data_IF_935698310758
#
_entry.id   IF_935698310758
#
_cell.length_a   1.000
_cell.length_b   1.000
_cell.length_c   1.000
_cell.angle_alpha   90.00
_cell.angle_beta   90.00
_cell.angle_gamma   90.00
#
_symmetry.space_group_name_H-M   'P 1'
#
loop_
_entity.id
_entity.type
_entity.pdbx_description
1 polymer ?
#
# COMPACT_ATOMS: atom_id res chain seq x y z
N UNK A 1 6.18 -20.38 25.80
CA UNK A 1 4.60 -20.48 25.81
C UNK A 1 3.94 -19.23 25.02
N UNK A 2 4.39 -19.23 24.13
CA UNK A 2 3.55 -17.82 22.91
C UNK A 2 3.44 -18.26 21.63
N UNK A 3 3.31 -19.39 21.39
CA UNK A 3 2.86 -19.76 19.90
C UNK A 3 1.23 -19.68 19.99
N UNK A 4 0.79 -19.96 20.71
CA UNK A 4 -1.08 -19.49 20.67
C UNK A 4 -1.70 -18.87 20.64
N UNK A 5 -0.62 -17.25 20.67
CA UNK A 5 -1.64 -16.02 21.07
C UNK A 5 -2.00 -15.43 19.52
N UNK A 6 -1.23 -15.60 18.31
CA UNK A 6 -1.42 -15.64 17.00
C UNK A 6 -2.81 -15.75 16.26
N UNK A 7 -2.88 -17.35 16.47
CA UNK A 7 -3.60 -18.21 15.86
C UNK A 7 -4.88 -17.77 16.16
N UNK A 8 -5.19 -18.13 17.69
CA UNK A 8 -6.32 -17.30 18.81
C UNK A 8 -6.80 -15.53 18.47
N UNK A 9 -5.90 -14.83 18.55
CA UNK A 9 -6.34 -13.39 18.07
C UNK A 9 -7.17 -13.65 16.72
N UNK A 10 -6.37 -13.96 15.25
CA UNK A 10 -7.11 -14.02 14.55
C UNK A 10 -8.42 -14.53 14.12
N UNK A 11 -8.29 -15.92 14.85
CA UNK A 11 -9.59 -16.33 14.83
C UNK A 11 -11.20 -15.90 15.25
N UNK A 12 -10.63 -15.17 16.62
CA UNK A 12 -11.28 -14.01 17.40
C UNK A 12 -11.87 -12.64 16.50
N UNK A 13 -10.95 -12.55 15.16
CA UNK A 13 -11.51 -11.17 14.17
C UNK A 13 -11.96 -11.67 13.51
N UNK A 14 -12.20 -12.88 12.87
CA UNK A 14 -12.99 -13.52 11.57
C UNK A 14 -14.79 -13.71 12.28
N UNK A 15 -14.94 -14.09 13.67
CA UNK A 15 -16.10 -14.20 14.30
C UNK A 15 -16.83 -12.88 14.66
N UNK A 16 -16.22 -12.45 14.72
CA UNK A 16 -16.49 -11.08 15.19
C UNK A 16 -17.17 -9.69 14.50
N UNK A 17 -16.85 -9.92 13.21
CA UNK A 17 -16.96 -9.72 11.96
C UNK A 17 -18.66 -9.97 11.77
N UNK A 18 -19.03 -11.17 11.75
CA UNK A 18 -20.76 -11.30 11.25
C UNK A 18 -21.19 -10.83 12.41
N UNK A 19 -20.62 -10.16 13.44
CA UNK A 19 -21.81 -9.79 15.12
C UNK A 19 -22.26 -8.82 15.11
N UNK A 20 -23.56 -8.47 15.20
CA UNK A 20 -24.12 -6.94 15.23
C UNK A 20 -23.49 -5.98 16.32
N UNK A 21 -22.89 -4.81 15.18
CA UNK A 21 -22.43 -4.05 15.09
C UNK A 21 -22.42 -3.30 17.24
N UNK A 22 -23.37 -3.81 18.00
CA UNK A 22 -23.81 -3.09 19.21
C UNK A 22 -22.72 -4.36 19.94
N UNK A 23 -22.90 -5.53 19.69
CA UNK A 23 -21.83 -6.60 20.56
C UNK A 23 -20.13 -6.71 19.94
N UNK A 24 -20.03 -6.56 18.69
CA UNK A 24 -19.02 -6.26 18.29
C UNK A 24 -18.11 -5.00 19.19
N UNK A 25 -18.35 -3.79 19.43
CA UNK A 25 -18.35 -2.81 20.22
C UNK A 25 -18.43 -3.32 21.32
N UNK A 26 -18.83 -3.73 21.63
CA UNK A 26 -19.01 -4.63 23.48
C UNK A 26 -17.47 -5.21 23.97
N UNK A 27 -17.70 -6.44 22.38
CA UNK A 27 -16.46 -7.13 22.88
C UNK A 27 -14.77 -6.08 22.81
N UNK A 28 -15.29 -5.40 21.90
CA UNK A 28 -13.84 -4.71 21.69
C UNK A 28 -13.71 -3.92 22.67
N UNK A 29 -14.59 -3.16 23.27
CA UNK A 29 -14.66 -2.85 25.09
C UNK A 29 -13.63 -3.15 26.04
N UNK A 30 -14.50 -4.53 25.98
CA UNK A 30 -13.37 -5.63 26.54
C UNK A 30 -12.04 -5.53 26.24
N UNK A 31 -12.02 -5.91 25.39
CA UNK A 31 -10.19 -6.12 24.61
C UNK A 31 -9.36 -4.62 24.96
N UNK A 32 -9.59 -4.02 24.38
CA UNK A 32 -8.89 -2.88 24.33
C UNK A 32 -9.41 -1.79 25.36
N UNK A 33 -10.64 -1.62 26.33
CA UNK A 33 -10.64 -0.60 27.17
C UNK A 33 -11.47 0.29 26.72
N UNK A 34 -11.33 1.28 27.59
CA UNK A 34 -12.60 2.77 27.75
C UNK A 34 -11.73 3.47 26.42
N UNK A 35 -12.50 3.87 25.68
CA UNK A 35 -11.93 5.14 24.34
C UNK A 35 -11.07 6.06 25.36
N UNK A 36 -10.01 6.53 24.46
CA UNK A 36 -9.29 7.45 25.75
C UNK A 36 -10.00 8.87 24.99
N UNK A 37 -9.35 10.03 25.15
CA UNK A 37 -9.20 11.50 24.76
C UNK A 37 -9.82 11.42 22.78
N UNK A 38 -11.74 11.86 22.60
CA UNK A 38 -11.87 11.96 21.14
C UNK A 38 -10.95 12.98 20.93
N UNK A 39 -10.34 12.29 19.34
CA UNK A 39 -9.46 14.16 18.58
C UNK A 39 -10.68 14.70 18.39
N UNK A 40 -9.96 15.74 18.30
CA UNK A 40 -10.85 17.12 17.32
C UNK A 40 -11.37 16.94 15.82
N UNK A 41 -11.97 17.28 15.75
CA UNK A 41 -12.03 17.56 14.39
C UNK A 41 -11.68 18.61 13.17
N UNK A 42 -10.99 17.77 11.97
CA UNK A 42 -10.02 18.74 11.36
C UNK A 42 -11.05 20.13 10.61
N UNK A 43 -10.36 21.44 10.95
CA UNK A 43 -10.87 22.61 10.48
C UNK A 43 -10.76 22.46 8.97
N UNK A 44 -11.44 22.29 7.85
CA UNK A 44 -11.82 22.32 7.06
C UNK A 44 -12.04 23.71 6.28
N UNK A 45 -11.60 24.23 4.79
CA UNK A 45 -11.71 25.54 4.67
C UNK A 45 -13.45 25.63 3.97
N UNK A 46 -14.15 26.14 4.05
CA UNK A 46 -15.45 26.24 3.85
C UNK A 46 -15.62 26.59 2.21
N UNK A 47 -14.84 27.22 1.96
CA UNK A 47 -15.23 27.95 0.35
C UNK A 47 -14.48 26.85 -0.51
N UNK A 48 -13.99 25.54 -0.01
CA UNK A 48 -13.34 24.33 -1.16
C UNK A 48 -14.20 23.45 -0.80
N UNK A 49 -14.52 22.72 -1.93
CA UNK A 49 -14.86 21.16 -1.82
C UNK A 49 -14.00 20.38 -1.09
N UNK A 50 -13.74 19.77 -0.26
CA UNK A 50 -13.36 18.61 0.73
C UNK A 50 -13.60 17.23 -0.08
N UNK A 51 -12.04 16.53 -0.18
CA UNK A 51 -11.61 15.47 -0.39
C UNK A 51 -11.75 14.91 0.88
N UNK A 52 -12.22 13.43 1.33
CA UNK A 52 -11.78 12.96 2.70
C UNK A 52 -10.98 11.60 1.53
N UNK A 53 -9.66 10.96 2.39
CA UNK A 53 -8.97 9.89 2.41
C UNK A 53 -9.10 9.04 3.47
N UNK A 54 -9.50 7.40 3.43
CA UNK A 54 -9.34 6.77 4.69
C UNK A 54 -10.08 5.84 4.74
N UNK A 55 -9.94 4.66 5.47
CA UNK A 55 -9.43 4.82 6.88
C UNK A 55 -8.38 4.09 7.20
N UNK A 56 -6.93 3.72 5.71
CA UNK A 56 -6.22 3.39 6.39
C UNK A 56 -4.29 3.84 6.08
N UNK A 57 -3.71 3.57 6.72
CA UNK A 57 -2.59 4.30 6.33
C UNK A 57 -1.22 3.00 6.04
N UNK A 58 -1.86 2.80 4.20
CA UNK A 58 -0.16 2.17 3.99
C UNK A 58 0.17 3.11 3.21
N UNK A 59 1.72 3.11 4.13
CA UNK A 59 2.91 4.14 3.36
C UNK A 59 2.54 5.16 3.05
N UNK A 60 1.73 6.48 3.94
CA UNK A 60 1.20 7.55 4.18
C UNK A 60 0.69 7.57 2.35
N UNK A 61 -0.40 6.64 2.10
CA UNK A 61 -0.72 6.70 0.55
C UNK A 61 -2.00 8.25 0.81
N UNK A 62 -2.69 7.63 1.35
CA UNK A 62 -3.69 8.95 1.59
C UNK A 62 -3.48 10.07 2.13
N UNK A 63 -2.78 10.70 2.84
CA UNK A 63 -1.99 11.77 2.74
C UNK A 63 -1.09 12.29 1.16
N UNK A 64 -0.50 11.58 0.67
CA UNK A 64 0.25 11.97 -0.13
C UNK A 64 -0.54 11.92 -1.46
N UNK A 65 -1.42 11.51 -1.68
CA UNK A 65 -2.74 11.82 -2.57
C UNK A 65 -3.13 13.13 -2.52
N UNK A 66 -3.79 13.04 -1.42
CA UNK A 66 -4.34 14.19 -0.63
C UNK A 66 -3.80 15.13 -1.37
N UNK A 67 -2.54 15.54 -0.45
CA UNK A 67 -1.67 16.45 -1.44
C UNK A 67 -1.69 17.29 -2.65
N UNK A 68 -1.26 15.91 -3.30
CA UNK A 68 -1.11 15.91 -4.65
C UNK A 68 -2.11 16.20 -5.42
N UNK A 69 -3.43 16.03 -5.15
CA UNK A 69 -4.74 16.54 -5.39
C UNK A 69 -4.99 18.02 -5.38
N UNK A 70 -4.81 18.30 -4.01
CA UNK A 70 -4.86 19.56 -3.22
C UNK A 70 -3.96 20.48 -3.85
N UNK A 71 -2.67 20.34 -5.13
CA UNK A 71 -1.79 20.91 -5.36
C UNK A 71 -2.09 20.99 -7.19
N UNK A 72 -3.36 19.85 -7.65
CA UNK A 72 -3.11 20.03 -8.87
C UNK A 72 -4.86 20.87 -8.65
N UNK A 73 -5.31 20.89 -8.03
CA UNK A 73 -6.88 21.15 -7.88
C UNK A 73 -7.35 22.57 -7.26
N UNK A 74 -8.71 23.24 -7.20
CA UNK A 74 -8.92 23.56 -6.05
C UNK A 74 -9.96 23.26 -5.02
N UNK A 75 -9.21 21.72 -4.48
CA UNK A 75 -10.04 21.04 -3.86
C UNK A 75 -9.17 20.86 -2.25
N UNK A 76 -9.81 21.31 -0.89
CA UNK A 76 -8.87 20.13 -0.19
C UNK A 76 -8.86 19.36 0.30
N UNK A 77 -8.13 18.76 0.51
CA UNK A 77 -7.58 17.50 1.01
C UNK A 77 -7.61 17.05 2.32
N UNK A 78 -8.09 15.87 3.18
CA UNK A 78 -7.92 15.90 4.52
C UNK A 78 -7.56 14.34 4.49
N UNK A 79 -6.43 13.21 4.70
CA UNK A 79 -6.31 12.23 5.10
C UNK A 79 -6.94 11.80 6.47
N UNK A 80 -7.33 10.61 6.87
CA UNK A 80 -7.21 10.06 7.95
C UNK A 80 -7.02 8.61 8.80
N UNK A 81 -6.74 8.39 9.65
CA UNK A 81 -6.14 6.52 9.38
C UNK A 81 -6.63 6.13 10.69
N UNK A 82 -6.55 4.92 10.86
CA UNK A 82 -6.50 4.40 12.50
C UNK A 82 -5.40 3.87 12.68
N UNK A 83 -5.02 3.91 13.62
CA UNK A 83 -3.79 3.56 14.82
C UNK A 83 -3.23 2.11 13.99
N UNK A 84 -2.56 1.65 13.48
CA UNK A 84 -2.64 0.01 14.14
C UNK A 84 -1.14 -0.17 15.34
N UNK A 85 -1.39 -0.58 16.73
CA UNK A 85 -0.69 -0.56 17.49
C UNK A 85 1.07 -1.28 16.72
N UNK A 86 2.06 -0.64 17.08
CA UNK A 86 3.29 -1.86 16.69
C UNK A 86 2.89 -1.96 14.91
N UNK A 87 2.76 -1.21 14.40
CA UNK A 87 2.55 -0.30 13.24
C UNK A 87 4.13 0.88 13.09
N UNK A 88 4.05 0.71 11.44
CA UNK A 88 5.35 1.67 11.14
C UNK A 88 4.00 3.08 11.36
N UNK A 89 4.58 4.44 10.98
CA UNK A 89 4.09 5.51 11.54
C UNK A 89 4.42 6.29 10.25
N UNK A 90 3.68 6.41 9.84
CA UNK A 90 3.63 7.32 8.21
C UNK A 90 3.13 8.53 8.37
N UNK A 91 2.88 9.65 7.65
CA UNK A 91 2.32 10.76 7.25
C UNK A 91 0.58 10.81 7.25
N UNK A 92 -0.09 11.34 8.26
CA UNK A 92 -1.22 11.50 7.77
C UNK A 92 -1.90 12.76 9.23
N UNK A 93 -3.13 13.11 8.00
CA UNK A 93 -3.53 14.74 8.58
C UNK A 93 -4.12 14.14 10.37
N UNK A 94 -4.64 13.27 10.17
CA UNK A 94 -5.64 12.43 11.21
C UNK A 94 -5.41 10.94 11.97
N UNK A 95 -4.65 10.62 12.75
CA UNK A 95 -4.56 9.81 13.33
C UNK A 95 -5.39 9.18 14.32
N UNK A 96 -6.27 8.61 14.13
CA UNK A 96 -7.69 7.79 15.21
C UNK A 96 -7.06 6.35 15.88
N UNK A 97 -7.01 7.00 17.23
CA UNK A 97 -6.59 5.64 18.22
C UNK A 97 -7.68 4.20 17.77
N UNK A 98 -7.38 3.09 18.24
CA UNK A 98 -8.13 2.39 17.42
C UNK A 98 -9.15 1.98 18.46
N UNK A 99 -8.91 2.35 19.99
CA UNK A 99 -9.84 2.21 21.19
C UNK A 99 -10.94 2.87 21.01
N UNK A 100 -10.45 4.42 20.43
CA UNK A 100 -11.64 5.42 20.00
C UNK A 100 -12.45 4.84 19.02
N UNK A 101 -11.83 4.37 17.40
CA UNK A 101 -12.51 3.67 16.42
C UNK A 101 -13.29 3.10 16.57
N UNK A 102 -13.13 1.74 17.58
CA UNK A 102 -13.68 0.59 17.88
C UNK A 102 -15.02 0.90 18.47
N UNK A 103 -14.47 1.50 19.54
CA UNK A 103 -15.64 1.37 21.15
C UNK A 103 -16.31 2.98 21.32
N UNK A 104 -15.35 4.08 20.68
CA UNK A 104 -16.63 5.56 21.09
C UNK A 104 -17.60 5.79 20.26
N UNK A 105 -18.64 5.38 20.33
CA UNK A 105 -20.42 6.24 19.80
C UNK A 105 -19.79 7.61 19.70
N UNK A 106 -19.38 8.08 20.54
CA UNK A 106 -19.31 9.79 20.49
C UNK A 106 -18.78 10.03 18.76
N UNK A 107 -17.56 10.15 18.76
CA UNK A 107 -16.18 9.79 17.52
C UNK A 107 -16.77 9.17 16.21
N UNK A 108 -17.45 7.91 16.33
CA UNK A 108 -18.49 7.52 14.97
C UNK A 108 -19.10 8.54 14.66
N UNK A 109 -20.28 9.10 15.81
CA UNK A 109 -21.44 9.77 15.32
C UNK A 109 -20.94 10.93 14.58
N UNK A 110 -19.30 11.50 15.59
CA UNK A 110 -19.26 13.07 14.94
C UNK A 110 -18.37 12.76 13.70
N UNK A 111 -17.69 11.69 13.26
CA UNK A 111 -17.01 11.24 11.82
C UNK A 111 -18.00 11.16 11.02
N UNK A 112 -19.12 10.32 11.21
CA UNK A 112 -20.57 10.75 10.56
C UNK A 112 -21.07 11.42 9.86
N UNK A 113 -21.01 12.62 10.87
CA UNK A 113 -21.31 14.39 10.76
C UNK A 113 -19.91 14.70 9.56
N UNK A 114 -18.87 14.71 9.91
CA UNK A 114 -18.13 15.05 8.93
C UNK A 114 -17.81 15.05 7.67
N UNK A 115 -17.99 13.51 7.48
CA UNK A 115 -17.75 12.67 6.04
C UNK A 115 -19.12 13.16 5.37
N UNK A 116 -20.25 13.30 6.45
CA UNK A 116 -21.51 13.58 5.67
C UNK A 116 -21.27 15.34 5.31
N UNK A 117 -20.48 16.18 5.48
CA UNK A 117 -20.12 17.15 4.82
C UNK A 117 -19.32 17.64 3.88
N UNK A 118 -18.40 16.37 3.92
CA UNK A 118 -17.59 16.25 2.41
C UNK A 118 -18.02 16.35 1.13
N UNK A 119 -17.12 17.23 0.20
CA UNK A 119 -17.79 16.32 -1.31
C UNK A 119 -17.89 15.36 -1.80
N UNK A 120 -16.16 14.95 -1.22
CA UNK A 120 -15.75 13.44 -1.98
C UNK A 120 -14.71 12.60 -0.53
N UNK A 121 -15.47 11.15 -1.00
CA UNK A 121 -14.77 10.34 0.02
C UNK A 121 -13.93 9.08 -0.86
N UNK A 122 -12.98 9.30 -0.62
CA UNK A 122 -12.02 7.88 -1.52
C UNK A 122 -12.01 7.19 0.31
N UNK A 123 -12.75 5.75 0.02
CA UNK A 123 -12.98 4.70 0.94
C UNK A 123 -11.23 3.74 0.17
N UNK A 124 -10.36 3.58 1.43
CA UNK A 124 -10.13 2.91 0.78
C UNK A 124 -10.14 1.33 1.67
N UNK A 125 -9.28 -0.02 1.00
CA UNK A 125 -9.39 -1.32 1.31
C UNK A 125 -10.85 -1.77 1.75
N UNK A 126 -11.71 -1.51 1.56
CA UNK A 126 -13.42 -2.06 1.78
C UNK A 126 -13.29 -1.97 3.41
N UNK A 127 -12.56 -0.91 3.84
CA UNK A 127 -12.40 -0.96 5.58
C UNK A 127 -13.98 0.26 6.26
N UNK A 128 -14.13 -0.43 7.16
CA UNK A 128 -15.27 0.24 7.71
C UNK A 128 -14.97 1.87 8.23
N UNK A 129 -15.32 3.41 7.75
CA UNK A 129 -14.69 4.61 7.92
C UNK A 129 -15.52 5.17 9.34
N UNK A 130 -16.16 4.22 9.66
CA UNK A 130 -17.18 4.55 11.03
C UNK A 130 -16.98 3.76 12.26
N UNK A 131 -16.01 2.98 12.50
CA UNK A 131 -16.13 1.51 13.13
C UNK A 131 -17.09 0.70 13.51
N UNK A 132 -17.76 0.79 14.82
CA UNK A 132 -18.74 -0.05 14.95
C UNK A 132 -19.98 0.53 14.98
N UNK A 133 -20.69 1.71 14.47
CA UNK A 133 -21.32 2.55 13.76
C UNK A 133 -22.62 1.47 13.03
N UNK A 134 -22.11 1.36 12.08
CA UNK A 134 -22.91 0.32 10.99
C UNK A 134 -22.27 -1.03 11.47
N UNK A 135 -23.64 -1.76 10.35
CA UNK A 135 -22.88 -3.26 10.12
C UNK A 135 -21.81 -2.82 9.32
N UNK A 136 -21.79 -3.40 8.27
CA UNK A 136 -20.55 -3.21 7.59
C UNK A 136 -20.05 -1.79 6.28
N UNK A 137 -19.58 -1.53 5.81
CA UNK A 137 -19.03 -0.41 5.09
C UNK A 137 -20.11 -0.70 3.81
N UNK A 138 -20.88 -1.24 3.10
CA UNK A 138 -21.84 -0.87 2.40
C UNK A 138 -23.00 -0.36 2.69
N UNK A 139 -23.43 0.09 4.40
CA UNK A 139 -24.30 0.74 5.14
C UNK A 139 -23.70 2.11 5.18
N UNK A 140 -22.73 2.20 5.06
CA UNK A 140 -21.91 3.67 5.72
C UNK A 140 -21.69 4.57 4.17
N UNK A 141 -21.07 3.87 3.13
CA UNK A 141 -21.27 3.99 1.53
C UNK A 141 -22.99 4.86 1.30
N UNK A 142 -23.79 3.89 2.04
CA UNK A 142 -25.01 4.04 1.47
C UNK A 142 -25.71 5.02 2.07
N UNK A 143 -25.29 5.18 3.55
CA UNK A 143 -25.44 6.14 3.79
C UNK A 143 -25.12 8.15 3.77
N UNK A 144 -23.54 8.07 3.24
CA UNK A 144 -23.16 8.99 2.33
C UNK A 144 -23.51 9.02 1.44
N UNK A 145 -23.58 8.71 0.92
CA UNK A 145 -24.49 8.96 -0.58
C UNK A 145 -25.58 9.33 -0.29
N UNK A 146 -27.10 9.53 0.43
CA UNK A 146 -28.16 9.57 0.77
C UNK A 146 -27.35 11.27 1.35
N UNK A 147 -26.74 11.28 2.13
CA UNK A 147 -26.41 12.57 2.45
C UNK A 147 -25.77 13.25 1.53
N UNK A 148 -25.44 13.36 0.04
CA UNK A 148 -25.33 13.76 -1.36
C UNK A 148 -23.68 13.15 -1.44
N UNK A 149 -22.80 13.12 -0.50
CA UNK A 149 -21.56 12.53 -0.75
C UNK A 149 -21.00 11.55 -2.03
N UNK A 150 -19.98 12.42 -2.84
CA UNK A 150 -19.82 11.15 -3.69
C UNK A 150 -18.31 10.53 -3.52
N UNK A 151 -18.82 8.94 -3.42
CA UNK A 151 -17.94 7.80 -2.72
C UNK A 151 -17.37 7.32 -3.97
N UNK A 152 -15.73 7.04 -3.83
CA UNK A 152 -15.04 6.01 -4.93
C UNK A 152 -14.27 5.52 -4.05
N UNK A 153 -13.55 3.85 -4.14
CA UNK A 153 -13.01 2.87 -3.64
C UNK A 153 -11.52 3.13 -3.86
N UNK A 154 -10.35 2.28 -3.16
CA UNK A 154 -9.47 2.39 -3.47
C UNK A 154 -9.09 0.84 -2.97
N UNK A 155 -8.31 -0.25 -3.55
CA UNK A 155 -7.97 -1.27 -3.24
C UNK A 155 -6.34 -0.97 -3.54
N UNK A 156 -5.68 -1.66 -2.35
CA UNK A 156 -4.71 -1.93 -1.86
C UNK A 156 -3.67 -3.15 -2.19
N UNK A 157 -4.34 -4.27 -2.12
CA UNK A 157 -3.91 -5.50 -2.15
C UNK A 157 -4.54 -6.83 -1.82
N UNK A 158 -4.44 -7.49 -0.38
CA UNK A 158 -5.08 -8.38 -0.28
C UNK A 158 -6.63 -7.64 0.33
N UNK A 159 -6.94 -7.13 0.50
CA UNK A 159 -8.63 -6.68 0.04
C UNK A 159 -9.29 -7.10 -0.83
N UNK A 160 -8.59 -7.41 -1.91
CA UNK A 160 -9.06 -7.57 -3.40
C UNK A 160 -8.20 -9.22 -4.35
N UNK A 161 -7.17 -8.83 -3.86
CA UNK A 161 -6.51 -10.08 -4.34
C UNK A 161 -6.71 -11.56 -4.11
N UNK A 162 -7.58 -11.61 -5.26
CA UNK A 162 -7.99 -13.59 -5.05
C UNK A 162 -6.77 -14.65 -5.24
N UNK A 163 -6.69 -15.39 -3.57
CA UNK A 163 -5.57 -16.45 -4.22
C UNK A 163 -5.85 -17.36 -4.93
N UNK A 164 -6.94 -17.95 -5.38
CA UNK A 164 -7.04 -19.15 -6.41
C UNK A 164 -6.52 -17.98 -7.67
N UNK A 165 -6.61 -17.39 -7.90
CA UNK A 165 -6.34 -16.41 -8.83
C UNK A 165 -4.88 -15.97 -9.24
N UNK A 166 -4.21 -15.56 -8.04
CA UNK A 166 -2.83 -15.30 -7.67
C UNK A 166 -1.78 -16.86 -8.19
N UNK A 167 -2.66 -17.59 -7.32
CA UNK A 167 -1.42 -19.03 -7.56
C UNK A 167 -1.05 -19.55 -8.98
N UNK A 168 -2.05 -18.69 -9.79
CA UNK A 168 -1.73 -19.05 -11.21
C UNK A 168 -1.29 -17.51 -12.04
N UNK A 169 -0.81 -16.77 -11.53
CA UNK A 169 -0.53 -15.38 -12.10
C UNK A 169 1.23 -15.72 -11.63
N UNK A 170 1.30 -16.51 -10.66
CA UNK A 170 3.26 -16.82 -10.70
C UNK A 170 3.30 -18.15 -9.11
N UNK A 171 4.32 -18.85 -9.81
CA UNK A 171 4.00 -19.97 -8.80
C UNK A 171 5.36 -19.51 -7.27
N UNK A 172 5.29 -18.72 -7.17
CA UNK A 172 5.91 -17.78 -5.67
C UNK A 172 4.77 -17.59 -4.95
N UNK A 173 3.24 -17.17 -5.54
CA UNK A 173 2.29 -17.03 -4.85
C UNK A 173 2.47 -17.24 -3.05
N UNK A 174 2.45 -16.27 -2.25
CA UNK A 174 2.37 -17.01 -0.97
C UNK A 174 1.08 -17.70 -0.82
N UNK A 175 0.47 -17.72 -1.08
CA UNK A 175 -1.09 -18.75 -1.63
C UNK A 175 -0.96 -20.25 -1.78
N UNK A 176 0.44 -20.33 -2.87
CA UNK A 176 0.85 -21.67 -2.85
C UNK A 176 1.40 -22.11 -1.53
N UNK A 177 1.76 -21.39 -0.87
CA UNK A 177 2.41 -21.98 0.36
C UNK A 177 2.10 -23.15 1.11
N UNK A 178 2.38 -24.42 1.91
CA UNK A 178 1.99 -25.18 2.57
C UNK A 178 1.14 -24.65 3.92
N UNK A 179 -0.12 -24.61 4.44
CA UNK A 179 -0.77 -24.20 5.58
C UNK A 179 -1.51 -22.65 5.41
N UNK A 180 -0.87 -22.42 3.86
CA UNK A 180 -1.72 -20.73 3.89
C UNK A 180 -2.89 -20.35 4.10
N UNK A 181 -3.74 -19.73 5.18
CA UNK A 181 -5.01 -19.36 5.21
C UNK A 181 -6.23 -19.13 3.94
N UNK A 182 -6.09 -19.46 2.84
CA UNK A 182 -6.58 -18.85 1.52
C UNK A 182 -7.70 -18.82 1.52
N UNK A 183 -8.46 -19.40 2.29
CA UNK A 183 -9.94 -19.80 2.40
C UNK A 183 -10.85 -18.48 3.29
N UNK A 184 -10.30 -18.05 4.04
CA UNK A 184 -10.70 -16.85 4.33
C UNK A 184 -10.30 -15.75 4.13
N UNK A 185 -9.04 -15.41 2.70
CA UNK A 185 -8.53 -14.35 2.31
C UNK A 185 -9.47 -14.42 0.76
N UNK A 186 -9.84 -15.77 0.45
CA UNK A 186 -10.25 -15.70 -1.27
C UNK A 186 -11.76 -15.58 -1.01
N UNK A 187 -12.48 -15.15 0.31
CA UNK A 187 -13.67 -15.37 0.73
C UNK A 187 -13.71 -13.61 0.93
N UNK A 188 -13.12 -13.32 1.13
CA UNK A 188 -13.12 -11.67 1.71
C UNK A 188 -13.17 -10.52 0.73
N UNK A 189 -11.80 -11.43 -0.21
CA UNK A 189 -11.52 -10.67 -1.49
C UNK A 189 -12.86 -10.75 -2.25
N UNK A 190 -13.03 -11.75 -2.61
CA UNK A 190 -14.81 -12.10 -3.43
C UNK A 190 -15.41 -11.35 -3.29
N UNK A 191 -16.24 -11.25 -1.68
CA UNK A 191 -17.20 -10.32 -1.06
C UNK A 191 -17.05 -8.93 -1.62
N UNK A 192 -15.58 -8.43 -1.25
CA UNK A 192 -15.01 -6.87 -1.32
C UNK A 192 -15.21 -6.67 -2.69
N UNK A 193 -14.67 -7.56 -3.67
CA UNK A 193 -15.06 -7.18 -5.04
C UNK A 193 -16.79 -7.32 -5.63
N UNK A 194 -17.64 -8.20 -5.21
CA UNK A 194 -18.88 -7.91 -4.76
C UNK A 194 -19.45 -6.86 -4.64
N UNK A 195 -18.87 -6.41 -3.15
CA UNK A 195 -19.66 -5.53 -2.42
C UNK A 195 -19.21 -4.12 -3.55
N UNK A 196 -18.00 -3.62 -4.40
CA UNK A 196 -17.40 -2.82 -4.63
C UNK A 196 -18.63 -2.49 -6.21
N UNK A 197 -18.68 -3.85 -6.50
CA UNK A 197 -19.46 -3.57 -8.07
C UNK A 197 -21.54 -3.29 -7.47
N UNK A 198 -21.51 -3.71 -6.58
CA UNK A 198 -22.99 -3.68 -5.71
C UNK A 198 -23.28 -2.13 -6.03
N UNK A 199 -22.31 -1.79 -5.09
CA UNK A 199 -22.02 -0.28 -4.54
C UNK A 199 -21.80 0.48 -5.73
N UNK A 200 -21.32 0.32 -6.80
CA UNK A 200 -21.21 0.77 -8.27
C UNK A 200 -20.10 2.23 -7.77
N UNK A 201 -19.70 2.98 -8.55
CA UNK A 201 -19.12 4.04 -8.70
C UNK A 201 -17.67 4.19 -9.53
N UNK A 202 -16.73 4.83 -9.15
CA UNK A 202 -15.02 4.89 -9.60
C UNK A 202 -14.22 3.75 -8.21
N UNK A 203 -13.84 3.21 -9.06
CA UNK A 203 -12.90 2.31 -8.44
C UNK A 203 -11.09 2.33 -8.63
N UNK A 204 -10.55 2.78 -7.76
CA UNK A 204 -9.16 2.56 -7.92
C UNK A 204 -8.48 1.69 -7.62
N UNK A 205 -6.83 1.07 -8.08
CA UNK A 205 -6.44 0.19 -7.70
C UNK A 205 -4.57 0.69 -7.19
N UNK A 206 -3.85 0.77 -6.43
CA UNK A 206 -2.94 1.10 -5.90
C UNK A 206 -1.98 0.86 -6.71
N UNK A 207 -1.83 -0.66 -7.01
CA UNK A 207 -0.83 -1.18 -7.86
C UNK A 207 -1.31 -2.15 -9.14
N UNK A 208 -0.61 -2.18 -10.02
CA UNK A 208 -0.87 -2.79 -11.69
C UNK A 208 -1.62 -3.82 -11.29
N UNK A 209 -1.44 -5.40 -10.58
CA UNK A 209 -1.40 -6.04 -11.07
C UNK A 209 -2.65 -6.39 -10.01
N UNK A 210 -3.45 -5.79 -9.55
CA UNK A 210 -5.07 -5.84 -9.08
C UNK A 210 -5.93 -5.26 -10.07
N UNK A 211 -5.73 -4.91 -11.57
CA UNK A 211 -6.64 -5.03 -12.39
C UNK A 211 -6.75 -6.19 -12.67
N UNK A 212 -6.29 -7.20 -12.66
CA UNK A 212 -6.51 -8.57 -13.29
C UNK A 212 -7.62 -9.06 -11.90
N UNK A 213 -7.92 -8.27 -11.26
CA UNK A 213 -9.24 -8.96 -9.71
C UNK A 213 -10.49 -7.69 -10.70
N UNK A 214 -9.82 -6.53 -10.92
CA UNK A 214 -10.82 -5.55 -11.26
C UNK A 214 -11.18 -4.75 -12.41
N UNK A 215 -11.07 -5.44 -13.24
CA UNK A 215 -10.68 -4.73 -14.79
C UNK A 215 -11.13 -3.62 -15.02
N UNK A 216 -12.25 -2.80 -14.93
CA UNK A 216 -12.71 -1.95 -14.09
C UNK A 216 -12.40 -0.98 -13.73
N UNK A 217 -11.42 -1.25 -13.10
CA UNK A 217 -10.60 -0.16 -12.20
C UNK A 217 -9.50 0.87 -12.65
N UNK A 218 -9.21 2.27 -12.50
CA UNK A 218 -8.22 2.61 -12.83
C UNK A 218 -7.38 2.47 -12.03
N UNK A 219 -6.06 2.78 -12.72
CA UNK A 219 -4.80 2.57 -11.76
C UNK A 219 -4.14 3.98 -11.25
N UNK A 220 -4.62 4.16 -9.49
CA UNK A 220 -3.76 5.59 -9.33
C UNK A 220 -2.67 4.77 -8.30
N UNK A 221 -1.59 5.49 -8.92
CA UNK A 221 -0.10 4.63 -8.65
C UNK A 221 0.39 5.22 -7.30
N UNK A 222 1.02 4.53 -6.63
CA UNK A 222 1.78 4.82 -5.25
C UNK A 222 2.48 5.94 -5.47
N UNK A 223 2.36 6.99 -4.91
CA UNK A 223 3.36 8.18 -3.98
C UNK A 223 4.30 8.56 -3.47
N UNK A 224 5.25 9.35 -3.80
CA UNK A 224 6.31 9.62 -2.80
C UNK A 224 6.70 10.94 -2.90
N UNK A 225 7.34 11.76 -2.18
CA UNK A 225 7.65 12.61 -1.45
C UNK A 225 8.94 12.60 -2.39
N UNK A 226 8.77 12.75 -3.65
CA UNK A 226 10.70 13.08 -4.24
C UNK A 226 11.91 13.98 -3.68
N UNK A 227 11.34 14.67 -3.04
CA UNK A 227 12.63 15.54 -2.05
C UNK A 227 13.21 14.60 -1.13
N UNK A 228 11.84 13.77 -0.28
CA UNK A 228 12.84 13.14 1.07
C UNK A 228 14.02 11.91 0.44
N UNK A 229 13.25 11.34 -0.66
CA UNK A 229 14.14 10.25 -1.32
C UNK A 229 15.51 10.88 -2.17
N UNK A 230 15.47 11.76 -2.88
CA UNK A 230 16.69 11.98 -3.88
C UNK A 230 17.90 12.17 -2.97
N UNK A 231 19.28 12.31 -3.21
CA UNK A 231 20.53 12.57 -2.60
C UNK A 231 21.03 13.41 -4.23
N UNK A 232 21.50 14.52 -3.76
CA UNK A 232 22.19 15.04 -4.59
C UNK A 232 23.79 14.72 -4.63
N UNK A 233 24.24 13.82 -3.37
CA UNK A 233 25.47 13.68 -3.22
C UNK A 233 25.62 12.39 -4.45
N UNK A 234 27.10 11.57 -4.60
CA UNK A 234 27.50 10.54 -5.32
C UNK A 234 26.98 9.49 -4.47
N UNK A 235 27.10 8.09 -4.94
CA UNK A 235 26.81 7.14 -4.12
C UNK A 235 28.59 6.53 -3.89
N UNK A 236 28.79 6.30 -2.65
CA UNK A 236 29.84 5.63 -1.80
C UNK A 236 30.77 4.77 -3.39
N UNK A 237 31.31 5.15 -4.35
CA UNK A 237 32.49 3.50 -4.74
C UNK A 237 32.66 2.29 -4.16
N UNK A 238 32.39 1.96 -4.12
CA UNK A 238 32.64 0.19 -3.94
C UNK A 238 32.84 -0.86 -4.62
N UNK A 239 33.85 -1.60 -3.78
CA UNK A 239 34.50 -2.99 -5.22
C UNK A 239 33.46 -3.46 -4.94
N UNK A 240 32.75 -4.34 -4.01
CA UNK A 240 31.55 -5.00 -4.24
C UNK A 240 30.07 -4.02 -4.11
N UNK A 241 28.87 -4.07 -4.71
CA UNK A 241 27.81 -3.21 -3.90
C UNK A 241 27.13 -3.84 -3.28
N UNK A 242 26.23 -2.86 -2.60
CA UNK A 242 25.84 -3.16 -1.34
C UNK A 242 24.45 -3.47 -1.82
N UNK A 243 23.86 -4.80 -1.56
CA UNK A 243 22.52 -5.24 -2.18
C UNK A 243 21.82 -4.80 -0.59
N UNK A 244 21.06 -4.31 -0.41
CA UNK A 244 19.47 -4.15 0.79
C UNK A 244 18.65 -4.87 0.20
N UNK A 245 17.66 -5.44 1.55
CA UNK A 245 16.78 -6.35 1.21
C UNK A 245 16.01 -5.44 2.53
N UNK A 246 14.71 -4.75 2.35
CA UNK A 246 14.03 -4.18 3.46
C UNK A 246 12.74 -4.85 3.84
N UNK A 247 12.33 -6.26 4.11
CA UNK A 247 10.97 -6.39 3.87
C UNK A 247 10.09 -5.88 5.04
N UNK A 248 9.51 -5.89 4.91
CA UNK A 248 8.07 -5.23 6.06
C UNK A 248 7.30 -6.64 6.77
N UNK A 249 7.40 -7.20 5.77
CA UNK A 249 6.69 -8.67 5.72
C UNK A 249 7.78 -10.18 5.32
N UNK A 250 9.10 -10.65 5.60
CA UNK A 250 9.58 -11.27 5.09
C UNK A 250 9.54 -12.08 4.33
N UNK A 251 7.85 -13.45 4.82
CA UNK A 251 7.56 -14.27 4.09
C UNK A 251 6.66 -13.81 3.11
N UNK A 252 6.19 -13.17 2.87
CA UNK A 252 5.11 -12.43 2.06
C UNK A 252 6.11 -11.95 0.50
N UNK A 253 7.04 -11.00 1.59
CA UNK A 253 8.34 -10.40 0.29
C UNK A 253 9.08 -12.21 -0.27
N UNK A 254 9.23 -12.84 0.32
CA UNK A 254 9.80 -14.56 -0.45
C UNK A 254 11.27 -13.80 -0.37
N UNK A 255 11.66 -13.25 1.15
CA UNK A 255 13.26 -13.44 1.94
C UNK A 255 13.75 -14.99 1.85
N UNK A 256 12.67 -15.38 2.40
CA UNK A 256 12.99 -17.37 2.65
C UNK A 256 13.68 -18.15 1.52
N UNK A 257 13.28 -17.15 0.63
CA UNK A 257 13.50 -17.99 -0.49
C UNK A 257 14.97 -17.72 -1.23
N UNK A 258 15.12 -16.08 -1.10
CA UNK A 258 16.22 -15.34 -2.04
C UNK A 258 17.54 -15.20 -1.02
N UNK A 259 17.33 -14.63 0.28
CA UNK A 259 18.08 -14.40 0.85
C UNK A 259 19.31 -16.06 1.50
N UNK A 260 19.01 -17.19 1.21
CA UNK A 260 20.15 -18.13 1.10
C UNK A 260 21.38 -18.12 -0.55
N UNK A 261 20.30 -17.70 -1.51
CA UNK A 261 21.56 -17.44 -2.10
C UNK A 261 22.60 -16.16 -2.31
N UNK A 262 21.55 -14.90 -1.52
CA UNK A 262 22.25 -13.74 -1.58
C UNK A 262 23.56 -14.18 -0.55
N UNK A 263 23.26 -14.95 0.48
CA UNK A 263 24.76 -15.34 1.73
C UNK A 263 25.63 -16.31 0.83
N UNK A 264 25.11 -17.01 -0.45
CA UNK A 264 25.95 -17.55 -1.12
C UNK A 264 27.13 -16.48 -1.76
N UNK A 265 26.51 -15.61 -2.56
CA UNK A 265 26.94 -14.52 -3.24
C UNK A 265 27.43 -13.75 -2.39
N UNK A 266 27.24 -13.51 -1.65
CA UNK A 266 28.35 -12.84 0.14
C UNK A 266 29.32 -13.29 0.44
N UNK A 267 29.18 -14.62 0.73
CA UNK A 267 30.84 -15.59 1.13
C UNK A 267 31.62 -15.63 -0.41
N UNK A 268 30.99 -15.59 -1.80
CA UNK A 268 31.56 -15.85 -2.82
C UNK A 268 32.62 -14.40 -2.92
N UNK A 269 32.17 -13.12 -2.15
CA UNK A 269 32.37 -12.02 -2.57
C UNK A 269 32.49 -11.23 -3.85
N UNK A 270 31.09 -11.11 -4.08
CA UNK A 270 30.53 -11.13 -5.28
C UNK A 270 29.55 -9.46 -5.01
N UNK A 271 29.28 -9.71 -3.78
CA UNK A 271 28.06 -8.62 -3.08
C UNK A 271 28.53 -8.71 -1.92
N UNK A 272 27.77 -7.41 -0.71
CA UNK A 272 27.85 -7.15 0.42
C UNK A 272 26.15 -7.03 0.85
N UNK A 273 25.79 -8.07 1.19
CA UNK A 273 24.09 -8.19 1.87
C UNK A 273 24.00 -7.59 3.21
N UNK A 274 22.67 -6.68 3.21
CA UNK A 274 22.26 -5.96 4.03
C UNK A 274 20.95 -6.28 4.44
N UNK A 275 20.20 -7.25 5.31
CA UNK A 275 18.75 -7.33 5.30
C UNK A 275 18.32 -6.26 6.15
N UNK A 276 17.21 -5.09 6.37
CA UNK A 276 16.92 -3.92 6.83
C UNK A 276 15.62 -4.37 7.60
N UNK A 277 16.04 -4.18 9.18
CA UNK A 277 14.65 -5.04 10.16
C UNK A 277 14.93 -3.78 11.15
N UNK A 278 13.56 -3.23 11.27
CA UNK A 278 13.29 -2.14 12.58
C UNK A 278 13.89 -0.96 12.57
N UNK A 279 14.40 -0.63 11.25
CA UNK A 279 14.39 1.05 11.00
C UNK A 279 13.41 1.48 10.70
N UNK A 280 13.78 2.39 11.44
CA UNK A 280 11.94 3.68 11.64
C UNK A 280 12.09 4.40 10.15
N UNK A 281 10.75 4.79 9.42
CA UNK A 281 10.75 5.07 7.91
C UNK A 281 11.36 6.30 8.15
N UNK A 282 11.44 6.90 8.76
CA UNK A 282 12.24 8.61 8.88
C UNK A 282 13.79 8.23 8.34
N UNK A 283 14.35 7.16 8.95
CA UNK A 283 15.63 6.58 8.21
C UNK A 283 15.94 5.99 6.92
N UNK A 284 15.05 5.30 6.67
CA UNK A 284 14.79 4.62 5.33
C UNK A 284 15.72 5.21 3.94
N UNK A 285 15.15 6.67 4.03
CA UNK A 285 15.86 7.28 2.76
C UNK A 285 18.02 7.26 2.62
N UNK A 286 17.99 7.20 3.60
CA UNK A 286 19.67 7.26 3.94
C UNK A 286 20.36 5.88 4.10
N UNK A 287 19.18 4.95 3.93
CA UNK A 287 19.38 3.74 3.77
C UNK A 287 19.61 3.27 2.51
N UNK A 288 18.71 3.50 2.12
CA UNK A 288 18.53 3.25 0.08
C UNK A 288 19.44 4.36 -0.81
N UNK A 289 20.18 5.39 -0.18
CA UNK A 289 21.08 6.17 -0.68
C UNK A 289 22.03 5.62 -0.60
N UNK A 290 22.47 5.20 0.48
CA UNK A 290 23.81 4.08 0.62
C UNK A 290 23.76 3.09 -0.16
N UNK A 291 22.62 2.46 -0.32
CA UNK A 291 22.54 1.16 -1.28
C UNK A 291 22.63 1.37 -2.84
N UNK A 292 23.31 0.10 -3.46
CA UNK A 292 23.31 0.17 -5.12
C UNK A 292 22.73 -0.47 -6.25
N UNK A 293 22.06 -1.90 -5.00
CA UNK A 293 20.96 -2.68 -5.31
C UNK A 293 19.91 -2.79 -4.35
N UNK A 294 18.58 -2.21 -4.46
CA UNK A 294 17.65 -2.81 -4.08
C UNK A 294 16.40 -4.43 -4.21
N UNK A 295 16.29 -4.86 -3.16
CA UNK A 295 15.21 -6.32 -3.84
C UNK A 295 14.23 -5.86 -2.81
N UNK A 296 12.76 -5.54 -3.98
CA UNK A 296 11.91 -5.42 -3.16
C UNK A 296 11.06 -6.68 -3.09
N UNK A 297 10.28 -7.47 -3.73
CA UNK A 297 9.43 -8.58 -3.13
C UNK A 297 9.66 -9.79 -4.39
N UNK A 298 9.69 -11.05 -4.24
CA UNK A 298 9.44 -11.72 -5.00
C UNK A 298 8.09 -12.95 -5.27
N UNK A 299 7.19 -12.56 -4.40
CA UNK A 299 5.91 -13.68 -3.57
C UNK A 299 4.06 -12.78 -5.09
N UNK A 300 4.30 -11.54 -5.27
CA UNK A 300 3.77 -10.56 -5.44
C UNK A 300 3.61 -10.62 -7.22
N UNK A 301 4.26 -10.48 -7.12
CA UNK A 301 4.39 -10.49 -9.12
C UNK A 301 4.27 -9.38 -9.51
N UNK A 302 4.55 -8.16 -8.50
CA UNK A 302 4.06 -6.57 -8.64
C UNK A 302 5.50 -5.81 -7.94
N UNK A 303 5.22 -4.61 -8.12
CA UNK A 303 6.05 -3.58 -7.11
C UNK A 303 5.49 -2.90 -6.21
N UNK A 304 5.94 -2.02 -5.15
CA UNK A 304 5.28 -1.34 -3.94
C UNK A 304 6.33 0.04 -3.81
N UNK A 305 5.72 0.23 -2.77
CA UNK A 305 6.59 1.51 -2.20
C UNK A 305 7.96 1.47 -1.88
N UNK A 306 8.07 0.40 -1.36
CA UNK A 306 9.92 0.32 -1.40
C UNK A 306 10.61 0.35 -2.50
N UNK A 307 9.97 -0.53 -3.58
CA UNK A 307 10.64 -0.30 -5.14
C UNK A 307 10.52 1.49 -5.58
N UNK A 308 9.79 2.14 -5.34
CA UNK A 308 9.77 3.54 -5.88
C UNK A 308 10.42 4.13 -5.23
N UNK A 309 10.54 3.99 -3.92
CA UNK A 309 11.74 4.81 -3.10
C UNK A 309 13.67 4.74 -3.17
N UNK A 310 13.35 3.39 -3.31
CA UNK A 310 14.54 2.76 -4.03
C UNK A 310 15.06 3.66 -5.62
N UNK A 311 14.31 3.25 -6.26
CA UNK A 311 14.20 3.99 -7.85
C UNK A 311 14.63 5.31 -7.69
N UNK A 312 14.02 6.40 -7.00
CA UNK A 312 14.21 7.82 -6.28
C UNK A 312 15.24 7.62 -6.04
N UNK A 313 15.63 7.26 -4.51
CA UNK A 313 17.08 6.99 -4.00
C UNK A 313 18.44 6.87 -4.94
N UNK A 314 18.17 6.52 -6.10
CA UNK A 314 19.54 6.35 -7.37
C UNK A 314 19.51 4.63 -7.46
N UNK A 315 18.93 3.72 -6.64
CA UNK A 315 18.94 2.25 -6.75
C UNK A 315 18.66 1.71 -8.06
N UNK A 316 19.47 0.47 -8.27
CA UNK A 316 18.85 -0.38 -8.96
C UNK A 316 17.90 -1.42 -8.71
N UNK A 317 16.56 -1.58 -9.08
CA UNK A 317 15.54 -2.81 -8.02
C UNK A 317 15.37 -3.67 -8.96
N UNK A 318 15.45 -4.87 -8.26
CA UNK A 318 15.16 -5.92 -8.42
C UNK A 318 14.15 -6.74 -7.90
N UNK A 319 13.07 -7.65 -8.67
CA UNK A 319 12.18 -8.31 -7.90
C UNK A 319 11.14 -8.79 -9.09
N UNK A 320 10.19 -9.64 -8.52
CA UNK A 320 9.97 -10.54 -9.55
C UNK A 320 8.59 -9.70 -9.78
N UNK A 321 8.19 -9.58 -11.31
CA UNK A 321 7.22 -8.97 -11.72
C UNK A 321 6.32 -9.94 -12.85
N UNK A 322 5.37 -9.66 -12.88
CA UNK A 322 4.60 -10.35 -13.95
C UNK A 322 4.38 -9.42 -15.24
N UNK A 323 4.73 -10.34 -16.39
CA UNK A 323 4.42 -10.22 -17.98
C UNK A 323 3.25 -9.25 -17.76
N UNK A 324 1.87 -9.09 -16.99
CA UNK A 324 0.85 -8.37 -16.72
C UNK A 324 0.77 -7.27 -16.08
N UNK A 325 1.59 -7.40 -15.15
CA UNK A 325 1.61 -5.63 -14.80
C UNK A 325 2.74 -4.82 -15.21
N UNK A 326 3.86 -5.64 -15.79
CA UNK A 326 4.93 -4.58 -16.52
C UNK A 326 4.05 -4.25 -18.17
N UNK A 327 3.21 -5.02 -18.99
CA UNK A 327 2.10 -4.40 -19.78
C UNK A 327 0.66 -3.51 -19.50
N UNK A 328 0.71 -3.69 -18.46
CA UNK A 328 -0.12 -2.93 -17.71
C UNK A 328 0.34 -1.09 -17.44
N UNK A 329 1.87 -1.31 -16.80
CA UNK A 329 2.36 0.31 -16.73
C UNK A 329 2.79 0.56 -17.74
N UNK A 330 3.31 -0.20 -19.01
CA UNK A 330 3.34 0.66 -20.56
C UNK A 330 2.21 0.62 -21.06
N UNK A 331 0.82 0.29 -21.17
CA UNK A 331 -0.50 0.73 -21.43
C UNK A 331 -0.42 1.96 -20.91
N UNK A 332 -0.61 2.72 -19.27
CA UNK A 332 -0.88 3.47 -19.02
C UNK A 332 -0.01 4.40 -19.10
N UNK A 333 0.84 4.30 -19.43
CA UNK A 333 2.14 4.95 -18.90
C UNK A 333 2.84 5.49 -20.23
N UNK A 334 3.25 4.22 -21.19
CA UNK A 334 3.99 4.67 -22.29
C UNK A 334 5.37 4.43 -21.83
N UNK A 335 5.55 4.23 -20.99
CA UNK A 335 7.08 3.87 -20.35
C UNK A 335 7.31 2.75 -19.99
N UNK A 336 8.09 2.24 -20.13
CA UNK A 336 8.96 0.35 -19.75
C UNK A 336 9.08 0.69 -18.60
N UNK A 337 8.71 -0.48 -17.85
CA UNK A 337 9.13 -0.59 -15.81
C UNK A 337 10.70 -0.66 -15.86
N UNK A 338 11.09 0.28 -15.26
CA UNK A 338 12.72 -0.38 -15.08
C UNK A 338 13.72 -0.70 -13.20
N UNK A 339 12.69 -2.00 -13.30
CA UNK A 339 12.75 -2.96 -12.65
C UNK A 339 13.21 -4.59 -13.11
N UNK A 340 14.68 -4.73 -12.46
CA UNK A 340 14.78 -5.86 -13.06
C UNK A 340 14.11 -6.68 -12.72
N UNK A 341 13.50 -7.74 -13.61
CA UNK A 341 12.64 -8.55 -13.48
C UNK A 341 13.19 -10.03 -13.61
N UNK A 342 12.83 -10.70 -12.28
CA UNK A 342 13.48 -12.24 -12.26
C UNK A 342 12.58 -13.53 -11.37
N UNK A 343 12.76 -14.36 -11.45
CA UNK A 343 12.56 -15.27 -10.83
C UNK A 343 12.73 -15.57 -9.62
N UNK A 344 12.64 -15.78 -8.32
CA UNK A 344 13.16 -15.87 -6.65
C UNK A 344 14.38 -17.03 -6.89
N UNK A 345 14.44 -17.80 -7.38
CA UNK A 345 15.67 -18.75 -7.91
C UNK A 345 16.89 -18.07 -8.88
N UNK A 346 16.28 -17.42 -9.81
CA UNK A 346 17.37 -16.85 -10.43
C UNK A 346 18.03 -15.41 -10.00
N UNK A 347 17.83 -15.18 -8.94
CA UNK A 347 18.68 -13.56 -7.97
C UNK A 347 20.05 -13.62 -8.22
N UNK A 348 20.46 -15.15 -7.81
CA UNK A 348 22.20 -15.32 -7.78
C UNK A 348 22.53 -15.00 -9.37
N UNK A 349 22.26 -15.27 -10.34
CA UNK A 349 22.54 -15.17 -11.91
C UNK A 349 22.46 -13.70 -12.31
N UNK A 350 20.94 -13.37 -12.58
CA UNK A 350 20.87 -12.12 -12.22
C UNK A 350 21.79 -10.42 -11.55
N UNK A 351 21.97 -11.05 -10.48
CA UNK A 351 23.13 -10.03 -9.95
C UNK A 351 24.08 -10.76 -10.12
N UNK A 352 24.86 -11.39 -10.86
CA UNK A 352 25.79 -11.16 -11.15
C UNK A 352 25.95 -11.05 -12.63
N UNK A 353 25.00 -11.02 -13.22
CA UNK A 353 25.12 -10.23 -14.94
C UNK A 353 24.79 -8.70 -14.82
N UNK A 354 23.83 -8.10 -14.17
CA UNK A 354 24.25 -6.83 -13.80
C UNK A 354 24.77 -6.10 -13.09
N UNK A 355 25.71 -6.85 -12.56
CA UNK A 355 27.14 -6.13 -11.96
C UNK A 355 28.61 -6.11 -12.89
N UNK A 356 28.20 -6.91 -14.06
CA UNK A 356 29.21 -6.65 -14.93
C UNK A 356 28.97 -5.91 -15.96
N UNK A 357 27.87 -5.67 -16.21
CA UNK A 357 27.40 -4.63 -17.01
C UNK A 357 27.28 -3.09 -16.18
N UNK A 358 28.02 -2.34 -16.32
CA UNK A 358 28.55 -1.60 -15.78
C UNK A 358 27.52 -0.36 -16.46
N UNK A 359 27.68 -0.65 -17.65
CA UNK A 359 27.47 0.69 -18.31
C UNK A 359 25.45 0.77 -17.99
N UNK A 360 25.12 -0.62 -18.65
CA UNK A 360 23.45 -0.56 -18.42
C UNK A 360 23.01 -0.60 -17.17
N UNK A 361 24.13 -0.65 -15.93
CA UNK A 361 23.59 -0.72 -14.35
C UNK A 361 23.65 1.07 -13.96
N UNK A 362 23.97 2.10 -14.67
CA UNK A 362 24.03 3.27 -14.78
C UNK A 362 22.56 3.79 -15.55
N UNK A 363 22.30 3.47 -16.43
CA UNK A 363 21.11 3.41 -17.32
C UNK A 363 19.82 3.15 -16.96
N UNK A 364 20.13 2.04 -15.85
CA UNK A 364 18.90 1.81 -14.91
C UNK A 364 18.41 2.58 -14.12
N UNK A 365 19.82 3.16 -13.29
CA UNK A 365 19.87 4.27 -12.04
C UNK A 365 18.94 5.48 -12.92
N UNK A 366 19.00 6.23 -14.23
CA UNK A 366 18.43 7.06 -14.36
C UNK A 366 17.08 6.84 -15.12
N UNK A 367 16.89 5.52 -15.34
CA UNK A 367 15.46 4.82 -16.39
C UNK A 367 14.95 5.08 -14.86
N UNK A 368 14.86 4.41 -13.55
CA UNK A 368 14.53 3.81 -12.74
C UNK A 368 13.79 6.07 -11.72
N UNK A 369 14.52 6.54 -12.04
CA UNK A 369 14.81 8.05 -11.16
C UNK A 369 13.74 8.97 -12.14
N UNK A 370 13.67 8.72 -13.79
CA UNK A 370 12.79 9.23 -14.88
C UNK A 370 11.68 8.45 -14.71
N UNK A 371 11.40 7.11 -14.50
CA UNK A 371 9.93 6.57 -14.23
C UNK A 371 9.12 7.26 -13.22
N UNK A 372 9.97 6.92 -11.92
CA UNK A 372 8.99 8.03 -10.49
C UNK A 372 9.21 8.72 -10.49
N UNK A 373 9.74 9.84 -11.01
CA UNK A 373 9.59 11.05 -11.58
C UNK A 373 8.04 11.46 -11.82
N UNK A 374 8.01 10.47 -13.28
CA UNK A 374 7.04 10.50 -14.50
C UNK A 374 5.80 10.09 -13.63
N UNK A 375 6.00 8.61 -12.94
CA UNK A 375 4.71 8.13 -12.84
C UNK A 375 4.01 8.12 -10.90
N UNK A 376 5.14 8.35 -10.08
CA UNK A 376 5.22 8.58 -9.05
C UNK A 376 5.50 9.39 -7.86
N UNK A 377 5.39 10.77 -8.53
CA UNK A 377 5.72 12.07 -7.74
C UNK A 377 4.46 12.99 -6.90
N UNK A 378 3.29 11.73 -7.15
CA UNK A 378 1.79 12.04 -7.02
C UNK A 378 1.12 12.86 -8.58
N UNK A 379 1.73 13.69 -9.34
CA UNK A 379 1.25 14.23 -10.65
C UNK A 379 0.09 13.49 -11.09
N UNK A 380 0.50 11.89 -11.32
CA UNK A 380 -0.09 11.10 -12.13
C UNK A 380 -1.55 10.43 -11.48
N UNK A 381 -1.22 10.40 -10.11
CA UNK A 381 -2.45 10.25 -9.11
C UNK A 381 -3.47 10.83 -9.06
N UNK A 382 -3.17 12.29 -8.73
CA UNK A 382 -3.69 13.35 -8.78
C UNK A 382 -4.88 13.53 -9.86
N UNK A 383 -3.83 13.23 -11.01
CA UNK A 383 -4.78 13.31 -12.80
C UNK A 383 -5.47 12.18 -12.84
N UNK A 384 -5.47 10.91 -12.32
CA UNK A 384 -5.80 10.04 -12.32
C UNK A 384 -7.19 10.51 -11.78
N UNK A 385 -7.66 10.29 -10.22
CA UNK A 385 -8.30 10.67 -9.90
C UNK A 385 -9.12 11.49 -10.04
N UNK A 386 -8.72 12.85 -10.70
CA UNK A 386 -9.42 14.17 -11.01
C UNK A 386 -9.85 13.63 -12.12
N UNK A 387 -9.50 13.05 -13.03
CA UNK A 387 -10.02 12.80 -14.51
C UNK A 387 -11.44 11.94 -14.35
N UNK A 388 -10.74 11.05 -13.81
CA UNK A 388 -11.99 9.78 -13.40
C UNK A 388 -13.13 10.07 -12.16
N UNK A 389 -12.76 10.97 -11.54
CA UNK A 389 -13.86 11.42 -10.47
C UNK A 389 -14.24 12.59 -9.90
N UNK A 390 -13.25 13.59 -9.69
CA UNK A 390 -13.40 14.22 -8.80
C UNK A 390 -13.62 15.78 -9.82
N UNK A 391 -13.61 15.60 -10.87
CA UNK A 391 -13.80 16.66 -11.84
C UNK A 391 -15.12 16.64 -12.64
N UNK A 392 -16.57 17.42 -12.69
CA UNK A 392 -17.65 16.97 -13.37
C UNK A 392 -17.00 17.48 -14.73
N UNK A 393 -17.17 16.28 -15.72
CA UNK A 393 -17.23 16.10 -17.38
C UNK A 393 -18.06 17.75 -17.93
#
# INVERSE_FOLDING_TARGET
MNKLGGIGRRLIQVGVDFLPAWLRRFLRRIQLGKAGQVPALPTTDPQKQLLVIGPVNYAGQGYVWGNAVAAASDLAAHSYAVEVPGGFSFAVDSEIPVAVYETSRAWQKQQLRFLSGADFVLLEAEVRLFGNLFQNFKQEVRALRAAGVNVAFLAHGTDIRVPSQHVKQTRWSIHAEPGADNFRAEWLSRRNIAAIRELTGPVFVSTPDLLVYTPEAIWCPVAIDLQRWRSDSPKPKRERPLVVHAPSRAAEKGTDIIEPLLFELERAGVIDYQRIQNVPSAKMPEVYQNADIVLDQFRAGSYGVTAVEAMAAGCVVVGHITPQVERAVEEATGVSLPIVSCEANQIGSVLRELISDQAGFSERIQAGQRFVKEVHSGEFSARALLQNWLRPQ
#
